data_IF_438447808800
#
_entry.id   IF_438447808800
#
_cell.length_a   1.000
_cell.length_b   1.000
_cell.length_c   1.000
_cell.angle_alpha   90.00
_cell.angle_beta   90.00
_cell.angle_gamma   90.00
#
_symmetry.space_group_name_H-M   'P 1'
#
loop_
_entity.id
_entity.type
_entity.pdbx_description
1 polymer ?
#
# COMPACT_ATOMS: atom_id res chain seq x y z
N UNK A 1 -8.56 -12.33 -22.76
CA UNK A 1 -8.21 -12.01 -21.80
C UNK A 1 -9.52 -11.63 -20.26
N UNK A 2 -9.46 -12.42 -19.34
CA UNK A 2 -10.59 -12.16 -18.18
C UNK A 2 -10.70 -10.66 -18.13
N UNK A 3 -11.57 -9.77 -17.83
CA UNK A 3 -11.53 -8.37 -17.45
C UNK A 3 -11.23 -8.40 -16.13
N UNK A 4 -10.18 -8.38 -15.96
CA UNK A 4 -9.22 -7.81 -14.30
C UNK A 4 -10.07 -6.42 -13.98
N UNK A 5 -10.42 -6.48 -12.68
CA UNK A 5 -11.19 -5.21 -13.23
C UNK A 5 -10.26 -4.32 -12.12
N UNK A 6 -10.34 -2.76 -12.86
CA UNK A 6 -9.53 -2.03 -12.51
C UNK A 6 -8.44 -1.75 -10.94
N UNK A 7 -9.65 -1.92 -9.80
CA UNK A 7 -9.19 -1.71 -8.46
C UNK A 7 -7.86 -2.88 -8.45
N UNK A 8 -8.28 -3.84 -8.81
CA UNK A 8 -7.42 -5.06 -8.65
C UNK A 8 -6.34 -4.43 -9.45
N UNK A 9 -6.02 -4.16 -10.47
CA UNK A 9 -4.80 -3.24 -11.42
C UNK A 9 -3.91 -2.27 -10.71
N UNK A 10 -4.96 -1.44 -9.58
CA UNK A 10 -4.40 -0.41 -8.86
C UNK A 10 -3.61 -1.35 -7.39
N UNK A 11 -4.13 -2.15 -6.98
CA UNK A 11 -3.89 -2.52 -5.82
C UNK A 11 -2.45 -3.84 -6.41
N UNK A 12 -2.39 -4.04 -7.18
CA UNK A 12 -1.15 -4.90 -7.97
C UNK A 12 0.04 -4.14 -8.18
N UNK A 13 -0.78 -2.96 -9.00
CA UNK A 13 0.36 -2.08 -9.49
C UNK A 13 1.09 -0.91 -7.98
N UNK A 14 0.09 -0.31 -7.50
CA UNK A 14 0.17 0.33 -6.27
C UNK A 14 1.25 -0.44 -5.00
N UNK A 15 0.78 -2.24 -4.68
CA UNK A 15 1.79 -2.82 -4.18
C UNK A 15 2.70 -3.28 -4.42
N UNK A 16 3.35 -3.16 -5.49
CA UNK A 16 4.43 -3.58 -6.44
C UNK A 16 5.05 -2.22 -6.48
N UNK A 17 4.99 -1.30 -6.55
CA UNK A 17 5.35 0.26 -6.73
C UNK A 17 6.11 0.51 -4.96
N UNK A 18 5.13 0.41 -4.33
CA UNK A 18 5.40 0.82 -2.92
C UNK A 18 6.84 -0.45 -2.41
N UNK A 19 6.34 -2.32 -2.82
CA UNK A 19 7.53 -2.34 -2.40
C UNK A 19 8.97 -2.39 -3.35
N UNK A 20 8.94 -1.80 -4.36
CA UNK A 20 10.13 -1.51 -5.19
C UNK A 20 10.56 -0.09 -4.44
N UNK A 21 9.48 0.93 -4.28
CA UNK A 21 9.71 2.16 -3.49
C UNK A 21 10.83 2.01 -1.99
N UNK A 22 10.92 1.10 -1.45
CA UNK A 22 11.61 1.08 -0.24
C UNK A 22 13.18 0.38 -0.63
N UNK A 23 13.38 0.15 -1.37
CA UNK A 23 14.96 0.11 -2.14
C UNK A 23 15.34 1.19 -2.69
N UNK A 24 14.56 2.14 -2.91
CA UNK A 24 15.00 3.67 -3.56
C UNK A 24 15.26 4.41 -2.48
N UNK A 25 15.79 5.88 -2.64
CA UNK A 25 16.20 6.51 -1.28
C UNK A 25 14.70 7.15 -1.20
N UNK A 26 14.91 7.39 0.35
CA UNK A 26 13.54 7.63 1.03
C UNK A 26 13.54 9.20 1.68
N UNK A 27 15.62 9.44 2.41
CA UNK A 27 15.53 10.55 2.64
C UNK A 27 17.08 10.56 2.31
N UNK A 28 17.29 11.78 2.32
CA UNK A 28 19.21 12.36 2.06
C UNK A 28 19.76 12.42 3.56
N UNK A 29 21.22 11.91 3.28
CA UNK A 29 21.68 12.26 4.66
C UNK A 29 22.81 12.59 4.63
N UNK A 30 23.39 14.07 5.25
CA UNK A 30 24.48 14.67 4.94
C UNK A 30 25.84 14.13 5.95
N UNK A 31 26.76 13.66 5.86
CA UNK A 31 27.45 13.34 7.37
C UNK A 31 29.13 13.94 6.53
N UNK A 32 29.68 14.19 7.93
CA UNK A 32 31.48 14.61 7.33
C UNK A 32 31.13 15.56 5.85
N UNK A 33 30.19 16.00 5.12
CA UNK A 33 30.53 16.83 4.30
C UNK A 33 29.83 16.24 2.96
N UNK A 34 29.51 15.29 3.36
CA UNK A 34 29.10 13.92 1.51
C UNK A 34 27.61 13.94 2.16
N UNK A 35 26.68 13.71 1.17
CA UNK A 35 25.70 13.99 1.06
C UNK A 35 25.02 12.07 0.72
N UNK A 36 24.40 11.42 1.20
CA UNK A 36 24.08 9.90 1.09
C UNK A 36 22.79 9.85 0.85
N UNK A 37 21.94 9.13 -0.09
CA UNK A 37 20.39 8.43 0.37
C UNK A 37 20.29 7.01 1.19
N UNK A 38 19.68 7.76 2.10
CA UNK A 38 19.22 6.36 3.06
C UNK A 38 17.93 5.36 2.59
N UNK A 39 17.47 4.47 1.90
CA UNK A 39 16.56 3.50 1.36
C UNK A 39 15.42 3.55 3.09
N UNK A 40 14.22 2.91 2.75
CA UNK A 40 13.38 2.61 3.66
C UNK A 40 14.09 1.70 4.61
N UNK A 41 15.02 0.97 4.51
CA UNK A 41 15.13 0.06 5.71
C UNK A 41 15.92 0.35 6.33
N UNK A 42 16.85 1.57 6.03
CA UNK A 42 18.06 2.35 7.00
C UNK A 42 17.34 3.80 7.96
N UNK A 43 15.90 4.10 7.14
CA UNK A 43 15.59 5.48 7.92
C UNK A 43 15.26 6.03 9.04
N UNK A 44 14.59 4.09 9.69
CA UNK A 44 14.55 4.46 11.27
C UNK A 44 15.50 3.44 11.81
N UNK A 45 15.51 3.49 13.78
CA UNK A 45 16.29 3.07 14.35
C UNK A 45 16.17 1.49 14.05
N UNK A 46 15.25 0.80 13.47
CA UNK A 46 15.75 -0.90 13.15
C UNK A 46 14.94 -0.86 11.97
N UNK A 47 14.87 0.29 10.70
CA UNK A 47 14.14 -0.14 9.38
C UNK A 47 12.54 -0.75 9.16
N UNK A 48 11.96 -0.25 10.70
CA UNK A 48 10.95 -0.93 10.92
C UNK A 48 9.25 -0.24 9.95
N UNK A 49 9.54 0.99 9.89
CA UNK A 49 9.00 1.58 8.92
C UNK A 49 9.41 1.16 7.44
N UNK A 50 9.71 0.80 6.83
CA UNK A 50 10.75 0.53 5.32
C UNK A 50 10.05 -1.14 5.49
N UNK A 51 10.57 -1.99 6.64
CA UNK A 51 9.70 -3.32 6.37
C UNK A 51 8.32 -3.50 6.55
N UNK A 52 7.78 -2.38 6.98
CA UNK A 52 6.19 -2.26 7.21
C UNK A 52 5.69 -2.00 5.63
N UNK A 53 6.38 -0.99 5.27
CA UNK A 53 5.64 -0.38 3.31
C UNK A 53 6.05 -2.17 2.66
N UNK A 54 7.34 -2.43 2.48
CA UNK A 54 7.49 -3.67 1.90
C UNK A 54 6.83 -4.60 2.25
N UNK A 55 6.27 -5.29 3.68
CA UNK A 55 5.39 -6.04 3.52
C UNK A 55 3.77 -6.19 3.05
N UNK A 56 3.26 -4.49 3.41
CA UNK A 56 2.34 -4.15 2.42
C UNK A 56 2.21 -4.17 1.10
N UNK A 57 3.02 -4.04 0.39
CA UNK A 57 3.24 -4.23 -0.95
C UNK A 57 3.23 -5.39 -1.23
N UNK A 58 3.81 -6.14 -0.22
CA UNK A 58 3.87 -7.76 -0.77
C UNK A 58 2.45 -8.39 -0.77
N UNK A 59 2.12 -8.70 0.44
CA UNK A 59 0.74 -8.52 1.00
C UNK A 59 -0.65 -8.16 -0.04
N UNK A 60 -0.89 -6.63 -0.19
CA UNK A 60 -1.70 -6.26 -0.73
C UNK A 60 -1.38 -6.74 -2.62
N UNK A 61 -0.30 -6.24 -3.22
CA UNK A 61 0.25 -6.66 -4.93
C UNK A 61 0.30 -8.18 -5.04
N UNK A 62 0.85 -8.38 -4.45
CA UNK A 62 1.57 -10.14 -4.05
C UNK A 62 0.37 -10.58 -4.31
N UNK A 63 -0.87 -10.16 -3.20
CA UNK A 63 -1.98 -11.33 -2.73
C UNK A 63 -2.97 -10.90 -3.58
N UNK A 64 -3.27 -9.89 -4.56
CA UNK A 64 -4.38 -10.06 -5.52
C UNK A 64 -3.51 -10.51 -6.55
N UNK A 65 -2.13 -10.39 -6.91
CA UNK A 65 -1.94 -11.09 -8.25
C UNK A 65 -1.78 -12.44 -8.08
N UNK A 66 -1.70 -13.16 -7.01
CA UNK A 66 -1.74 -14.64 -6.69
C UNK A 66 -3.33 -15.07 -6.49
N UNK A 67 -4.59 -14.00 -6.12
CA UNK A 67 -6.02 -14.64 -6.37
C UNK A 67 -6.31 -14.14 -8.07
N UNK A 68 -5.77 -13.20 -8.44
CA UNK A 68 -5.93 -12.81 -10.03
C UNK A 68 -5.40 -14.03 -10.89
N UNK A 69 -4.45 -14.51 -10.56
CA UNK A 69 -3.61 -15.00 -11.94
C UNK A 69 -3.24 -16.27 -11.84
N UNK A 70 -2.76 -16.27 -9.89
CA UNK A 70 -2.80 -17.61 -8.87
C UNK A 70 -3.65 -18.64 -9.07
N UNK A 71 -4.80 -18.38 -8.99
CA UNK A 71 -6.32 -18.65 -8.95
C UNK A 71 -6.21 -18.98 -7.52
N UNK A 72 -5.48 -18.57 -6.23
CA UNK A 72 -5.21 -18.98 -4.77
C UNK A 72 -6.52 -18.33 -4.01
N UNK A 73 -6.95 -19.63 -3.56
CA UNK A 73 -8.22 -19.58 -2.80
C UNK A 73 -7.44 -19.17 -1.31
N UNK A 74 -8.06 -17.65 -1.19
CA UNK A 74 -7.81 -17.17 0.61
C UNK A 74 -8.86 -16.97 1.18
N UNK A 75 -8.72 -17.51 2.72
CA UNK A 75 -9.71 -17.55 3.44
C UNK A 75 -11.18 -16.01 3.33
N UNK A 76 -12.44 -16.19 3.43
CA UNK A 76 -12.79 -15.21 3.38
C UNK A 76 -12.87 -14.12 4.09
N UNK A 77 -12.25 -14.35 5.25
CA UNK A 77 -11.69 -13.60 6.13
C UNK A 77 -11.41 -14.17 7.22
N UNK A 78 -9.67 -12.81 7.51
CA UNK A 78 -8.91 -13.19 8.25
C UNK A 78 -8.91 -12.21 9.39
N UNK A 79 -8.81 -12.87 10.90
CA UNK A 79 -8.89 -11.89 11.94
C UNK A 79 -10.57 -10.81 12.32
N UNK A 80 -11.74 -11.21 11.45
CA UNK A 80 -12.95 -11.18 11.31
C UNK A 80 -12.82 -9.72 9.97
N UNK A 81 -12.16 -9.69 9.56
CA UNK A 81 -11.97 -8.76 8.60
C UNK A 81 -12.23 -9.18 7.30
N UNK A 82 -12.52 -8.29 6.03
CA UNK A 82 -12.47 -9.13 4.53
C UNK A 82 -11.40 -8.78 3.72
N UNK A 83 -10.87 -9.41 2.85
CA UNK A 83 -9.60 -8.74 2.07
C UNK A 83 -9.48 -7.33 1.77
N UNK A 84 -10.49 -6.68 1.51
CA UNK A 84 -10.77 -5.68 0.88
C UNK A 84 -10.76 -4.32 2.01
N UNK A 85 -11.33 -4.68 3.40
CA UNK A 85 -11.23 -4.19 4.56
C UNK A 85 -9.55 -4.35 5.20
N UNK A 86 -8.82 -5.68 5.01
CA UNK A 86 -7.44 -5.27 5.41
C UNK A 86 -6.50 -4.29 3.76
N UNK A 87 -6.72 -4.26 2.77
CA UNK A 87 -6.23 -4.08 1.90
C UNK A 87 -6.29 -2.06 2.60
N UNK A 88 -7.39 -1.69 2.61
CA UNK A 88 -7.54 -0.46 2.70
C UNK A 88 -7.16 0.50 4.36
N UNK A 89 -7.12 -0.89 5.00
CA UNK A 89 -6.32 -0.50 6.43
C UNK A 89 -4.95 -0.15 6.13
N UNK A 90 -3.95 -1.18 5.36
CA UNK A 90 -2.68 -1.44 5.10
C UNK A 90 -2.41 -0.56 4.39
N UNK A 91 -3.45 0.20 2.94
CA UNK A 91 -3.38 1.44 2.50
C UNK A 91 -2.86 2.36 3.30
N UNK A 92 -3.94 3.02 3.89
CA UNK A 92 -4.00 3.96 5.20
C UNK A 92 -2.77 4.06 6.04
N UNK A 93 -2.32 3.19 6.21
CA UNK A 93 -1.00 2.87 7.01
C UNK A 93 -0.01 3.04 6.33
N UNK A 94 0.16 2.64 5.42
CA UNK A 94 1.67 3.14 4.49
C UNK A 94 1.55 4.52 3.80
N UNK A 95 0.16 4.93 3.75
CA UNK A 95 0.21 6.61 3.75
C UNK A 95 0.17 7.25 4.68
N UNK A 96 -0.17 6.82 5.62
CA UNK A 96 0.34 7.87 6.90
C UNK A 96 1.93 7.56 7.40
N UNK A 97 2.25 6.76 7.07
CA UNK A 97 4.04 6.40 7.19
C UNK A 97 4.63 7.03 6.25
N UNK A 98 4.10 7.22 5.20
CA UNK A 98 5.01 8.15 3.82
C UNK A 98 4.23 9.23 3.93
N UNK A 99 3.55 9.67 4.22
CA UNK A 99 3.02 11.17 4.51
C UNK A 99 3.90 11.86 5.84
N UNK A 100 4.03 11.07 6.66
CA UNK A 100 4.57 11.88 7.98
C UNK A 100 5.96 11.87 7.98
N UNK A 101 6.66 11.19 6.78
CA UNK A 101 8.11 11.12 6.13
C UNK A 101 8.33 12.37 5.63
N UNK A 102 7.28 12.82 4.98
CA UNK A 102 7.48 13.71 3.71
C UNK A 102 7.75 15.30 4.38
N UNK A 103 7.29 15.43 5.63
CA UNK A 103 7.44 16.63 6.73
C UNK A 103 9.13 16.46 7.24
N UNK A 104 9.97 15.59 6.77
CA UNK A 104 10.87 15.28 7.75
C UNK A 104 12.81 16.54 6.78
N UNK A 105 11.97 16.67 5.52
CA UNK A 105 12.98 17.74 4.69
C UNK A 105 13.60 16.89 3.54
N UNK A 106 14.62 16.62 3.74
CA UNK A 106 15.56 16.51 2.43
C UNK A 106 14.59 14.39 1.93
N UNK A 107 13.58 14.71 1.19
CA UNK A 107 13.13 13.58 0.61
C UNK A 107 13.47 12.82 -0.50
N UNK A 108 13.85 11.72 -1.12
CA UNK A 108 14.41 10.91 -2.26
C UNK A 108 13.17 10.79 -2.48
N UNK A 109 13.40 10.18 -4.05
CA UNK A 109 12.44 9.11 -5.21
C UNK A 109 11.55 8.73 -4.48
N UNK A 110 12.45 7.95 -3.83
CA UNK A 110 12.05 6.19 -2.99
C UNK A 110 10.75 6.64 -2.28
N UNK A 111 10.70 7.58 -1.43
CA UNK A 111 9.51 8.41 -0.59
C UNK A 111 8.22 8.91 -1.57
N UNK A 112 8.45 9.73 -2.20
CA UNK A 112 7.04 10.36 -3.58
C UNK A 112 6.47 9.10 -4.21
N UNK A 113 7.32 7.98 -4.62
CA UNK A 113 6.88 6.84 -5.02
C UNK A 113 6.59 6.12 -4.33
N UNK A 114 6.45 6.06 -3.06
CA UNK A 114 5.89 5.31 -1.72
C UNK A 114 4.88 6.05 -1.82
N UNK A 115 4.45 7.07 -0.98
CA UNK A 115 3.51 8.13 -0.97
C UNK A 115 2.48 7.56 -2.12
N UNK A 116 2.72 7.83 -3.76
CA UNK A 116 2.02 7.62 -4.96
C UNK A 116 1.00 6.32 -4.19
N UNK A 117 2.13 5.48 -4.56
CA UNK A 117 1.82 4.33 -4.29
C UNK A 117 0.72 3.65 -3.35
N UNK A 118 0.63 4.57 -1.58
CA UNK A 118 0.11 4.34 -0.86
C UNK A 118 -1.35 4.76 -1.01
N UNK A 119 -1.71 5.95 -1.85
CA UNK A 119 -2.77 6.28 -1.84
C UNK A 119 -3.48 5.70 -3.22
N UNK A 120 -2.65 5.12 -4.38
CA UNK A 120 -3.52 4.02 -5.16
C UNK A 120 -4.11 2.72 -5.10
N UNK A 121 -3.22 2.11 -3.35
CA UNK A 121 -3.66 1.04 -3.05
C UNK A 121 -5.05 1.79 -1.94
N UNK A 122 -4.56 2.39 -1.70
CA UNK A 122 -6.01 3.13 -0.48
C UNK A 122 -7.14 3.06 -1.46
N UNK A 123 -7.19 3.94 -2.49
CA UNK A 123 -8.30 4.16 -3.33
C UNK A 123 -9.00 2.89 -4.17
N UNK A 124 -7.49 1.92 -4.72
CA UNK A 124 -8.34 0.76 -5.03
C UNK A 124 -9.16 -0.07 -4.04
N UNK A 125 -8.42 -0.23 -3.06
CA UNK A 125 -9.07 -0.92 -1.60
C UNK A 125 -10.58 -0.46 -1.13
N UNK A 126 -10.49 0.92 -1.49
CA UNK A 126 -12.43 2.09 -0.93
C UNK A 126 -12.73 1.41 -2.03
N UNK A 127 -12.18 1.62 -4.02
CA UNK A 127 -13.77 1.19 -4.78
C UNK A 127 -14.07 -0.29 -4.28
N UNK A 128 -13.04 -1.30 -3.91
CA UNK A 128 -13.44 -2.37 -4.05
C UNK A 128 -14.36 -2.60 -2.53
N UNK A 129 -14.20 -2.00 -1.77
CA UNK A 129 -15.37 -2.27 -0.83
C UNK A 129 -16.75 -1.36 -0.77
N UNK A 130 -16.55 -0.31 -1.96
CA UNK A 130 -17.80 0.39 -2.14
C UNK A 130 -18.80 -0.20 -3.29
N UNK A 131 -17.97 -1.14 -3.93
CA UNK A 131 -18.68 -2.48 -4.94
C UNK A 131 -19.57 -3.24 -3.91
N UNK A 132 -18.71 -3.76 -2.98
CA UNK A 132 -19.28 -5.03 -1.95
C UNK A 132 -20.41 -4.31 -0.93
N UNK A 133 -20.50 -3.31 -0.82
CA UNK A 133 -21.70 -2.42 -0.18
C UNK A 133 -22.66 -2.68 -0.43
N UNK A 134 -23.71 -3.49 0.41
CA UNK A 134 -25.31 -3.90 0.21
C UNK A 134 -26.08 -2.45 -0.80
N UNK A 135 -26.46 -2.42 -1.76
CA UNK A 135 -27.69 -1.70 -3.01
C UNK A 135 -28.47 -1.35 -2.19
N UNK A 136 -28.78 0.10 -1.33
CA UNK A 136 -29.79 0.53 -0.64
C UNK A 136 -30.49 -0.15 0.38
N UNK A 137 -30.33 0.18 1.57
CA UNK A 137 -30.88 -0.02 2.87
C UNK A 137 -32.32 0.46 2.37
N UNK A 138 -33.54 0.23 1.54
CA UNK A 138 -34.50 0.96 1.18
C UNK A 138 -35.51 1.39 2.67
N UNK A 139 -35.63 2.67 2.41
CA UNK A 139 -36.12 3.40 3.98
C UNK A 139 -37.48 2.30 4.13
N UNK A 140 -37.71 1.29 5.08
CA UNK A 140 -38.45 0.24 5.89
C UNK A 140 -39.90 1.40 5.73
N UNK A 141 -40.62 1.63 4.70
CA UNK A 141 -41.33 2.43 5.40
C UNK A 141 -42.10 1.39 6.89
N UNK A 142 -42.68 2.32 7.34
CA UNK A 142 -43.24 2.01 8.59
C UNK A 142 -44.57 2.44 8.82
#
# INVERSE_FOLDING_TARGET
MENVKPSSWMLMGGGLVLLISTFLDWVSVSAGGFDFGENAWDTDFFGLLGIICALIGLLVGGGVAAQTFGKVNMPDRVLGFTHDQIHLILGCEAFVITFGLVFRGDVGIGLWLGLVSAVVITAGAYMDLKADAPESAAPTQF
#
